data_IF_304065512442
#
_entry.id   IF_304065512442
#
_cell.length_a   1.000
_cell.length_b   1.000
_cell.length_c   1.000
_cell.angle_alpha   90.00
_cell.angle_beta   90.00
_cell.angle_gamma   90.00
#
_symmetry.space_group_name_H-M   'P 1'
#
loop_
_entity.id
_entity.type
_entity.pdbx_description
1 polymer ?
#
# COMPACT_ATOMS: atom_id res chain seq x y z
N UNK A 1 -4.26 12.19 5.64
CA UNK A 1 -4.18 11.29 4.15
C UNK A 1 -4.45 9.90 5.67
N UNK A 2 -5.29 9.42 5.45
CA UNK A 2 -5.35 8.10 6.74
C UNK A 2 -4.64 6.33 5.48
N UNK A 3 -4.05 5.95 5.38
CA UNK A 3 -3.72 4.93 5.04
C UNK A 3 -4.47 3.53 5.71
N UNK A 4 -5.56 2.92 5.82
CA UNK A 4 -6.33 2.05 6.37
C UNK A 4 -5.66 0.36 6.20
N UNK A 5 -4.84 0.21 7.21
CA UNK A 5 -4.49 -0.77 7.12
C UNK A 5 -4.99 -1.76 7.30
N UNK A 6 -5.42 -2.91 7.11
CA UNK A 6 -6.02 -4.36 7.24
C UNK A 6 -6.28 -4.70 8.68
N UNK A 7 -7.94 -5.25 9.02
CA UNK A 7 -8.19 -6.32 9.75
C UNK A 7 -9.50 -6.78 9.03
N UNK A 8 -10.09 -7.79 8.53
CA UNK A 8 -11.04 -8.15 8.22
C UNK A 8 -12.39 -8.44 9.20
N UNK A 9 -12.12 -8.11 10.14
CA UNK A 9 -13.31 -8.24 11.10
C UNK A 9 -13.50 -7.31 12.42
N UNK A 10 -12.69 -5.99 11.88
CA UNK A 10 -12.75 -4.91 13.07
C UNK A 10 -12.58 -3.92 11.73
N UNK A 11 -12.67 -3.22 10.44
CA UNK A 11 -12.25 -2.78 9.59
C UNK A 11 -12.57 -1.17 10.16
N UNK A 12 -14.38 -0.89 10.09
CA UNK A 12 -14.92 -0.36 10.63
C UNK A 12 -14.42 0.49 11.75
N UNK A 13 -14.36 0.19 13.19
CA UNK A 13 -14.17 0.53 14.06
C UNK A 13 -12.24 0.99 14.30
N UNK A 14 -11.76 0.27 13.38
CA UNK A 14 -10.24 0.91 13.11
C UNK A 14 -9.72 1.75 12.29
N UNK A 15 -10.88 2.31 11.10
CA UNK A 15 -10.71 3.92 10.86
C UNK A 15 -11.68 4.70 11.18
N UNK A 16 -12.15 4.59 12.55
CA UNK A 16 -12.91 5.65 12.81
C UNK A 16 -12.17 5.97 14.34
N UNK A 17 -11.39 5.08 14.46
CA UNK A 17 -10.76 5.31 15.81
C UNK A 17 -9.27 6.08 15.45
N UNK A 18 -8.75 6.37 14.63
CA UNK A 18 -7.19 6.30 13.58
C UNK A 18 -7.82 8.07 13.38
N UNK A 19 -9.01 8.12 13.02
CA UNK A 19 -9.44 9.46 12.50
C UNK A 19 -9.78 9.96 13.60
N UNK A 20 -10.31 9.59 15.12
CA UNK A 20 -11.15 10.30 15.97
C UNK A 20 -12.72 10.36 15.43
N UNK A 21 -13.19 9.80 14.63
CA UNK A 21 -14.21 9.73 13.42
C UNK A 21 -14.80 10.86 13.51
N UNK A 22 -13.65 11.57 12.95
CA UNK A 22 -13.77 12.69 11.87
C UNK A 22 -13.44 13.43 10.28
N UNK A 23 -14.51 12.60 9.67
CA UNK A 23 -13.96 11.94 8.63
C UNK A 23 -14.10 13.51 7.79
N UNK A 24 -14.61 14.84 8.38
CA UNK A 24 -14.11 16.20 7.73
C UNK A 24 -12.45 16.49 7.42
N UNK A 25 -12.05 15.64 8.43
CA UNK A 25 -10.47 16.21 8.06
C UNK A 25 -10.05 15.23 6.72
N UNK A 26 -10.60 14.22 6.07
CA UNK A 26 -10.03 13.50 5.19
C UNK A 26 -10.77 14.18 3.83
N UNK A 27 -9.94 14.68 3.08
CA UNK A 27 -9.97 15.41 1.80
C UNK A 27 -10.37 14.39 0.69
N UNK A 28 -9.78 12.49 0.71
CA UNK A 28 -9.87 11.99 -0.27
C UNK A 28 -9.95 10.89 0.24
N UNK A 29 -10.37 9.60 -0.60
CA UNK A 29 -9.46 8.56 -0.29
C UNK A 29 -8.98 7.56 -1.54
N UNK A 30 -7.81 7.51 -2.04
CA UNK A 30 -7.12 6.91 -2.92
C UNK A 30 -7.51 5.24 -2.77
N UNK A 31 -7.82 4.14 -3.65
CA UNK A 31 -8.31 3.08 -3.76
C UNK A 31 -7.16 2.64 -4.75
N UNK A 32 -6.38 1.36 -4.49
CA UNK A 32 -4.97 0.56 -5.44
C UNK A 32 -6.43 0.03 -6.20
N UNK A 33 -7.25 -0.92 -5.78
CA UNK A 33 -7.70 -2.08 -6.75
C UNK A 33 -8.78 -2.04 -6.08
N UNK A 34 -9.38 -3.10 -6.95
CA UNK A 34 -11.07 -3.67 -6.64
C UNK A 34 -11.25 -4.92 -5.24
N UNK A 35 -10.52 -5.32 -4.89
CA UNK A 35 -10.23 -6.19 -3.60
C UNK A 35 -10.76 -5.87 -2.75
N UNK A 36 -11.91 -6.83 -2.04
CA UNK A 36 -12.86 -6.23 -0.58
C UNK A 36 -12.00 -5.62 0.32
N UNK A 37 -10.44 -6.28 0.62
CA UNK A 37 -9.45 -5.56 1.69
C UNK A 37 -8.81 -4.49 1.20
N UNK A 38 -8.96 -3.88 0.27
CA UNK A 38 -8.79 -2.79 -0.33
C UNK A 38 -9.56 -1.82 -0.41
N UNK A 39 -11.28 -2.29 -1.32
CA UNK A 39 -11.84 -1.40 -1.72
C UNK A 39 -13.00 -1.25 -0.87
N UNK A 40 -13.19 -2.49 0.41
CA UNK A 40 -14.33 -2.74 0.95
C UNK A 40 -15.37 -1.83 1.39
N UNK A 41 -14.48 -0.92 2.06
CA UNK A 41 -14.96 0.65 2.13
C UNK A 41 -15.34 1.86 1.54
N UNK A 42 -15.17 1.68 0.17
CA UNK A 42 -15.17 2.59 -0.93
C UNK A 42 -16.55 3.33 -0.79
N UNK A 43 -17.82 2.54 -0.83
CA UNK A 43 -19.20 2.78 -1.04
C UNK A 43 -19.56 3.26 0.25
N UNK A 44 -18.99 2.94 1.75
CA UNK A 44 -19.43 3.86 2.78
C UNK A 44 -18.63 5.18 2.71
N UNK A 45 -17.61 4.81 2.36
CA UNK A 45 -16.75 6.47 2.19
C UNK A 45 -17.37 7.72 1.09
N UNK A 46 -17.98 6.99 0.04
CA UNK A 46 -18.54 7.99 -0.38
C UNK A 46 -20.23 8.57 -0.07
N UNK A 47 -20.82 7.28 0.66
CA UNK A 47 -21.99 7.65 1.11
C UNK A 47 -21.51 9.16 2.42
N UNK A 48 -20.48 8.82 2.92
CA UNK A 48 -20.42 9.74 4.15
C UNK A 48 -19.63 11.17 3.53
N UNK A 49 -19.54 11.28 2.01
CA UNK A 49 -19.36 12.25 1.44
C UNK A 49 -17.75 13.07 1.38
N UNK A 50 -16.71 11.62 1.84
CA UNK A 50 -15.54 11.33 1.20
C UNK A 50 -15.54 10.88 -0.18
N UNK A 51 -14.70 12.14 -0.98
CA UNK A 51 -14.48 11.37 -2.16
C UNK A 51 -13.69 10.22 -2.64
N UNK A 52 -13.98 9.38 -3.21
CA UNK A 52 -12.94 8.27 -3.67
C UNK A 52 -12.74 8.34 -4.87
N UNK A 53 -11.55 8.28 -5.12
CA UNK A 53 -10.39 8.20 -6.93
C UNK A 53 -10.11 6.68 -6.82
N UNK A 54 -10.64 6.38 -7.89
CA UNK A 54 -10.42 5.51 -8.26
C UNK A 54 -10.00 4.37 -9.56
N UNK A 55 -9.54 3.77 -10.34
CA UNK A 55 -9.41 3.32 -11.66
C UNK A 55 -11.16 3.33 -12.21
N UNK A 56 -11.54 3.28 -13.53
CA UNK A 56 -13.27 3.26 -14.12
C UNK A 56 -13.19 1.79 -13.64
N UNK A 57 -12.16 0.34 -13.54
CA UNK A 57 -12.77 -0.49 -13.57
C UNK A 57 -12.71 -1.28 -11.96
N UNK A 58 -11.73 -0.26 -11.15
CA UNK A 58 -12.53 -0.35 -10.10
C UNK A 58 -13.77 -0.01 -8.83
N UNK A 59 -13.45 1.36 -9.52
CA UNK A 59 -15.41 2.20 -9.16
C UNK A 59 -16.48 1.10 -10.04
N UNK A 60 -16.28 0.70 -11.54
CA UNK A 60 -17.72 -0.20 -11.97
C UNK A 60 -17.32 -1.66 -10.89
N UNK A 61 -16.47 -2.75 -10.42
CA UNK A 61 -16.43 -3.54 -9.63
C UNK A 61 -17.19 -3.14 -8.76
N UNK A 62 -17.21 -1.91 -7.99
CA UNK A 62 -17.66 -1.62 -6.69
C UNK A 62 -19.13 -0.99 -7.01
N UNK A 63 -19.39 -0.98 -7.81
CA UNK A 63 -21.05 0.07 -7.92
C UNK A 63 -20.72 1.10 -8.05
N UNK A 64 -19.96 2.11 -8.18
CA UNK A 64 -19.64 3.52 -7.87
C UNK A 64 -19.69 4.25 -8.89
N UNK A 65 -18.76 3.50 -10.35
CA UNK A 65 -18.83 4.39 -11.57
C UNK A 65 -20.00 5.12 -11.70
N UNK A 66 -19.43 6.72 -11.62
CA UNK A 66 -20.63 7.95 -12.16
C UNK A 66 -21.40 8.44 -10.93
N UNK A 67 -21.07 7.76 -9.62
CA UNK A 67 -21.96 7.90 -8.65
C UNK A 67 -21.38 9.17 -7.70
N UNK A 68 -22.19 9.96 -6.82
CA UNK A 68 -21.54 11.17 -6.09
C UNK A 68 -20.79 11.07 -5.53
N UNK A 69 -19.44 12.08 -5.03
CA UNK A 69 -18.41 11.46 -4.35
C UNK A 69 -17.16 10.49 -4.68
N UNK A 70 -17.60 9.95 -6.20
CA UNK A 70 -16.58 9.43 -6.96
C UNK A 70 -15.86 9.84 -8.06
N UNK A 71 -14.40 9.61 -8.06
CA UNK A 71 -13.57 10.18 -9.11
C UNK A 71 -13.29 9.34 -9.85
N UNK A 72 -12.95 8.93 -10.82
CA UNK A 72 -12.38 8.30 -12.10
C UNK A 72 -10.78 8.70 -11.99
N UNK A 73 -9.62 8.13 -11.84
CA UNK A 73 -8.81 8.29 -12.30
C UNK A 73 -7.38 7.33 -12.93
N UNK A 74 -6.60 7.93 -13.68
CA UNK A 74 -5.94 7.51 -14.38
C UNK A 74 -4.30 6.99 -14.44
N UNK A 75 -3.58 6.22 -15.02
CA UNK A 75 -2.37 6.11 -14.33
C UNK A 75 -1.43 7.91 -14.90
N UNK A 76 -0.39 7.66 -14.29
CA UNK A 76 0.63 8.73 -14.55
C UNK A 76 0.03 10.07 -15.34
N UNK A 77 -1.28 10.68 -14.17
CA UNK A 77 -2.29 11.98 -13.83
C UNK A 77 -1.63 12.17 -12.88
N UNK A 78 -1.12 13.63 -12.56
CA UNK A 78 -1.15 14.56 -10.97
C UNK A 78 -2.68 14.27 -10.90
N UNK A 79 -2.73 14.19 -9.56
CA UNK A 79 -3.86 14.34 -9.08
C UNK A 79 -3.47 15.58 -7.92
N UNK A 80 -4.60 17.11 -7.68
CA UNK A 80 -4.47 18.02 -6.71
C UNK A 80 -5.59 17.46 -5.19
N UNK A 81 -5.46 16.74 -4.01
CA UNK A 81 -6.59 17.18 -3.40
C UNK A 81 -6.35 17.40 -2.25
N UNK A 82 -6.87 18.85 -1.38
CA UNK A 82 -6.00 19.19 -0.64
C UNK A 82 -4.71 19.95 -0.72
N UNK A 83 -4.16 19.40 0.20
CA UNK A 83 -2.61 19.58 -0.12
C UNK A 83 -1.61 18.87 -0.43
N UNK A 84 -2.15 17.20 -1.10
CA UNK A 84 -1.78 16.24 -1.40
C UNK A 84 -1.92 16.72 -3.16
N UNK A 85 -0.72 16.27 -3.45
CA UNK A 85 -0.33 15.76 -5.14
C UNK A 85 -0.05 14.69 -5.20
N UNK A 86 -1.18 13.63 -5.82
CA UNK A 86 -1.46 12.33 -5.79
C UNK A 86 -0.97 11.55 -7.70
N UNK A 87 -0.47 10.78 -8.22
CA UNK A 87 0.34 10.24 -9.27
C UNK A 87 -0.12 8.77 -8.95
N UNK A 88 -1.25 8.43 -9.78
CA UNK A 88 -0.89 6.63 -9.79
C UNK A 88 -0.38 6.28 -10.74
N UNK A 89 0.52 4.93 -10.72
CA UNK A 89 1.41 4.26 -11.58
C UNK A 89 0.58 2.98 -11.45
N UNK A 90 0.33 2.14 -13.05
CA UNK A 90 0.36 0.68 -13.26
C UNK A 90 0.98 -0.31 -12.76
N UNK A 91 0.27 -1.09 -11.55
CA UNK A 91 1.46 -1.95 -11.47
C UNK A 91 0.90 -3.39 -11.74
N UNK A 92 1.38 -4.44 -11.78
CA UNK A 92 1.01 -5.72 -12.65
C UNK A 92 0.36 -6.37 -11.13
N UNK A 93 -0.90 -6.62 -10.71
CA UNK A 93 -1.86 -7.86 -9.97
C UNK A 93 -2.87 -8.64 -10.92
N UNK A 94 -3.36 -9.50 -10.02
CA UNK A 94 -4.54 -10.23 -11.38
C UNK A 94 -5.82 -9.14 -11.09
N UNK A 95 -6.01 -8.17 -10.70
CA UNK A 95 -6.90 -7.14 -11.39
C UNK A 95 -6.03 -5.66 -11.82
N UNK A 96 -6.58 -5.12 -12.55
CA UNK A 96 -6.25 -3.61 -12.49
C UNK A 96 -5.99 -2.91 -11.15
N UNK A 97 -4.84 -2.20 -10.91
CA UNK A 97 -4.19 -2.19 -9.71
C UNK A 97 -3.06 -0.89 -9.91
N UNK A 98 -3.14 -0.05 -8.78
CA UNK A 98 -1.92 1.26 -9.17
C UNK A 98 -1.58 1.49 -7.43
N UNK A 99 -0.23 1.72 -7.99
CA UNK A 99 1.09 2.42 -6.88
C UNK A 99 0.47 3.67 -6.63
N UNK A 100 1.00 4.48 -6.11
CA UNK A 100 0.75 5.66 -5.84
C UNK A 100 2.22 6.49 -5.31
N UNK A 101 2.64 7.50 -6.12
CA UNK A 101 3.58 8.63 -5.93
C UNK A 101 2.44 9.74 -4.82
N UNK A 102 2.47 9.97 -3.87
CA UNK A 102 2.11 11.04 -3.28
C UNK A 102 3.10 11.87 -2.44
N UNK A 103 2.65 13.23 -2.70
CA UNK A 103 3.35 15.02 -2.37
C UNK A 103 2.70 15.61 -1.76
N UNK A 104 3.06 15.80 -0.40
CA UNK A 104 3.13 17.28 0.72
C UNK A 104 3.80 17.40 1.40
N UNK A 105 3.67 19.12 1.44
CA UNK A 105 4.51 20.01 2.23
C UNK A 105 5.14 19.28 3.80
N UNK A 106 4.25 18.41 4.72
CA UNK A 106 4.87 17.66 5.78
C UNK A 106 5.50 16.41 5.80
N UNK A 107 5.10 15.83 4.58
CA UNK A 107 6.26 14.41 4.33
C UNK A 107 6.61 14.11 3.35
N UNK A 108 6.62 15.19 2.26
CA UNK A 108 7.36 15.38 1.08
C UNK A 108 6.96 14.34 0.21
N UNK A 109 7.92 13.52 -0.43
CA UNK A 109 7.53 12.52 -1.50
C UNK A 109 7.58 11.20 -1.10
N UNK A 110 6.28 10.47 -1.15
CA UNK A 110 6.16 9.14 0.09
C UNK A 110 5.50 7.95 -1.57
N UNK A 111 6.32 6.83 -1.46
CA UNK A 111 5.92 6.28 -2.75
C UNK A 111 5.23 5.50 -2.18
N UNK A 112 3.56 4.49 -2.34
CA UNK A 112 2.97 3.58 -1.53
C UNK A 112 2.58 2.63 -2.87
N UNK A 113 3.24 0.60 -2.28
CA UNK A 113 3.34 -0.09 -3.76
C UNK A 113 3.08 -1.28 -2.57
N UNK A 114 1.78 -1.52 -3.15
CA UNK A 114 1.26 -3.06 -2.50
C UNK A 114 0.72 -3.70 -3.90
N UNK A 115 -0.16 -4.98 -3.61
CA UNK A 115 -0.44 -5.88 -4.44
C UNK A 115 0.01 -6.28 -5.62
N UNK A 116 1.29 -6.40 -5.73
CA UNK A 116 1.78 -6.84 -7.16
C UNK A 116 3.36 -7.56 -6.81
N UNK A 117 3.48 -7.85 -8.20
CA UNK A 117 4.15 -8.89 -7.92
C UNK A 117 5.78 -8.36 -8.41
N UNK A 118 6.21 -6.42 -8.84
CA UNK A 118 6.59 -5.75 -9.19
C UNK A 118 6.52 -4.45 -8.90
N UNK A 119 7.58 -3.97 -8.74
CA UNK A 119 7.81 -2.14 -8.88
C UNK A 119 8.55 -1.69 -10.38
N UNK A 120 8.46 -1.37 -11.63
CA UNK A 120 8.84 -1.30 -12.03
C UNK A 120 10.29 0.36 -12.42
N UNK A 121 9.37 0.95 -11.91
CA UNK A 121 9.55 2.59 -12.11
C UNK A 121 10.31 2.54 -11.14
N UNK A 122 11.36 4.22 -11.44
CA UNK A 122 12.74 4.57 -10.40
C UNK A 122 11.91 6.17 -9.91
N UNK A 123 11.64 6.38 -9.24
CA UNK A 123 11.08 7.56 -8.53
C UNK A 123 11.82 8.42 -8.00
N UNK A 124 12.33 9.76 -7.98
CA UNK A 124 13.78 10.26 -7.43
C UNK A 124 13.20 11.14 -6.10
N UNK A 125 13.85 11.53 -5.57
CA UNK A 125 13.80 12.44 -4.11
C UNK A 125 12.75 11.55 -3.29
N UNK A 126 12.65 10.83 -3.03
CA UNK A 126 11.60 9.84 -2.37
C UNK A 126 12.21 9.93 -0.43
N UNK A 127 11.24 10.41 0.28
CA UNK A 127 11.43 10.70 1.58
C UNK A 127 10.88 9.52 2.67
N UNK A 128 9.67 8.94 2.01
CA UNK A 128 9.06 7.84 2.48
C UNK A 128 8.45 6.60 1.35
N UNK A 129 9.07 5.35 1.78
CA UNK A 129 8.67 3.95 1.03
C UNK A 129 7.82 3.47 2.15
N UNK A 130 6.39 3.23 1.21
CA UNK A 130 5.63 2.21 2.15
C UNK A 130 5.54 0.94 1.01
N UNK A 131 6.36 -0.04 1.29
CA UNK A 131 6.07 -1.06 0.29
C UNK A 131 5.73 -2.44 0.54
N UNK A 132 5.28 -3.22 -0.20
CA UNK A 132 4.80 -4.85 0.19
C UNK A 132 6.23 -5.78 0.22
N UNK A 133 6.10 -6.45 1.21
CA UNK A 133 6.80 -7.63 1.36
C UNK A 133 6.27 -8.50 2.07
N UNK A 134 5.26 -9.44 1.07
CA UNK A 134 4.34 -10.16 1.34
C UNK A 134 5.00 -11.66 1.58
N UNK A 135 6.10 -12.57 1.48
CA UNK A 135 6.54 -13.47 1.88
C UNK A 135 7.50 -13.59 1.13
N UNK A 136 8.49 -15.01 2.00
CA UNK A 136 10.32 -15.20 1.53
C UNK A 136 9.71 -16.67 0.42
N UNK A 137 10.44 -17.00 -0.31
CA UNK A 137 10.27 -18.06 -1.18
C UNK A 137 10.31 -19.33 -0.33
N UNK A 138 11.66 -19.05 0.90
CA UNK A 138 12.05 -20.29 1.90
C UNK A 138 10.82 -20.23 2.45
N UNK A 139 10.79 -19.84 3.35
CA UNK A 139 9.16 -19.61 3.99
C UNK A 139 8.04 -20.18 3.75
N UNK A 140 7.45 -20.06 2.05
CA UNK A 140 6.51 -20.81 1.43
C UNK A 140 7.08 -21.98 0.86
N UNK A 141 8.28 -22.23 0.81
CA UNK A 141 8.50 -23.82 0.65
C UNK A 141 8.33 -24.36 1.83
N UNK A 142 8.90 -24.13 3.28
CA UNK A 142 9.08 -24.78 4.35
C UNK A 142 7.29 -24.92 4.95
N UNK A 143 6.57 -23.62 4.30
CA UNK A 143 5.20 -23.97 4.50
C UNK A 143 4.39 -25.45 3.75
N UNK A 144 4.90 -25.68 2.29
CA UNK A 144 4.40 -26.58 2.03
C UNK A 144 4.75 -27.78 1.95
N UNK A 145 6.01 -27.74 2.54
CA UNK A 145 6.77 -29.15 2.59
C UNK A 145 6.12 -29.80 4.22
N UNK A 146 5.51 -28.86 4.83
CA UNK A 146 5.23 -28.79 6.19
C UNK A 146 3.78 -29.21 6.09
N UNK A 147 3.09 -29.48 5.28
CA UNK A 147 1.47 -29.13 4.89
C UNK A 147 1.25 -27.93 5.75
N UNK A 148 1.36 -27.14 5.91
CA UNK A 148 0.47 -25.83 6.32
C UNK A 148 -0.26 -24.59 4.62
N UNK A 149 0.16 -25.27 4.01
CA UNK A 149 0.02 -24.33 2.84
C UNK A 149 -0.16 -25.54 1.72
N UNK A 150 -1.00 -25.14 0.74
CA UNK A 150 -0.83 -26.12 -0.21
C UNK A 150 -0.37 -25.94 -1.87
N UNK A 151 0.09 -26.69 -1.74
CA UNK A 151 1.60 -26.41 -2.89
C UNK A 151 0.68 -25.62 -4.10
N UNK A 152 -0.80 -26.11 -4.42
CA UNK A 152 -1.77 -25.29 -5.83
C UNK A 152 -1.52 -24.06 -5.30
N UNK A 153 -1.50 -23.41 -4.23
CA UNK A 153 -1.37 -21.93 -3.79
C UNK A 153 -0.70 -21.29 -4.26
N UNK A 154 0.42 -21.81 -3.87
CA UNK A 154 1.89 -21.05 -4.84
C UNK A 154 1.82 -20.12 -6.30
N UNK A 155 1.51 -20.69 -7.08
CA UNK A 155 1.69 -19.82 -8.44
C UNK A 155 0.16 -18.95 -8.09
N UNK A 156 -0.82 -18.99 -7.43
CA UNK A 156 -1.51 -17.96 -7.18
C UNK A 156 -1.06 -16.44 -6.65
N UNK A 157 -0.11 -17.09 -5.07
CA UNK A 157 0.97 -16.25 -4.09
C UNK A 157 1.84 -15.57 -4.91
N UNK A 158 2.79 -15.70 -6.15
CA UNK A 158 3.83 -15.48 -6.86
C UNK A 158 3.35 -14.61 -7.66
N UNK A 159 2.04 -14.50 -8.44
CA UNK A 159 1.26 -14.12 -9.30
C UNK A 159 0.45 -12.68 -8.92
N UNK A 160 0.40 -12.30 -7.33
CA UNK A 160 -0.67 -11.75 -7.04
C UNK A 160 0.53 -10.39 -6.22
N UNK A 161 1.65 -10.81 -6.02
CA UNK A 161 2.02 -10.61 -4.30
C UNK A 161 4.37 -10.61 -4.56
N UNK A 162 4.60 -9.18 -3.89
CA UNK A 162 5.89 -9.05 -3.94
C UNK A 162 6.55 -10.40 -2.97
N UNK A 163 7.35 -10.54 -3.58
CA UNK A 163 8.03 -12.13 -2.57
C UNK A 163 9.38 -10.91 -1.79
N UNK A 164 10.35 -10.96 -1.05
CA UNK A 164 11.20 -10.44 -0.16
C UNK A 164 12.08 -9.70 -1.09
N UNK A 165 12.58 -10.54 -1.90
CA UNK A 165 14.39 -10.67 -2.76
C UNK A 165 13.36 -9.47 -4.19
N UNK A 166 12.45 -9.19 -4.83
CA UNK A 166 11.70 -8.34 -5.14
C UNK A 166 11.77 -7.11 -4.66
N UNK A 167 11.28 -6.73 -3.37
CA UNK A 167 10.97 -5.75 -2.37
C UNK A 167 12.42 -4.97 -2.29
N UNK A 168 13.49 -5.91 -1.87
CA UNK A 168 14.78 -5.59 -1.79
C UNK A 168 15.32 -5.09 -3.25
N UNK A 169 15.24 -5.76 -4.22
CA UNK A 169 15.47 -5.19 -5.94
C UNK A 169 14.85 -4.02 -6.02
N UNK A 170 13.87 -3.88 -5.66
CA UNK A 170 12.55 -2.71 -6.06
C UNK A 170 13.58 -1.31 -5.29
N UNK A 171 13.89 -1.77 -4.08
CA UNK A 171 14.86 -0.65 -3.12
C UNK A 171 15.82 -0.37 -3.98
N UNK A 172 16.68 -1.09 -4.17
CA UNK A 172 17.85 -0.97 -4.91
C UNK A 172 18.06 0.17 -6.04
N UNK A 173 16.65 -0.30 -7.11
CA UNK A 173 16.58 0.61 -7.97
C UNK A 173 16.00 2.05 -7.72
N UNK A 174 16.17 2.42 -6.79
CA UNK A 174 15.30 3.30 -5.98
C UNK A 174 16.52 4.45 -5.47
N UNK A 175 16.43 5.83 -5.76
CA UNK A 175 17.60 6.61 -5.45
C UNK A 175 17.02 6.49 -3.65
N UNK A 176 17.91 6.36 -2.70
CA UNK A 176 17.53 6.09 -1.50
C UNK A 176 17.96 7.55 -0.45
N UNK A 177 18.56 8.28 -1.29
CA UNK A 177 19.59 9.54 -0.35
C UNK A 177 18.35 10.50 0.79
N UNK A 178 17.84 10.56 -0.04
CA UNK A 178 16.63 11.57 0.44
C UNK A 178 15.80 10.42 1.55
N UNK A 179 15.49 8.97 1.51
CA UNK A 179 14.92 8.66 2.31
C UNK A 179 15.02 8.27 3.95
N UNK A 180 14.03 8.83 4.68
CA UNK A 180 13.98 9.07 6.22
C UNK A 180 13.91 7.81 6.65
N UNK A 181 12.88 7.30 5.93
CA UNK A 181 12.13 5.47 6.43
C UNK A 181 11.60 4.06 5.49
N UNK A 182 11.71 3.37 5.89
CA UNK A 182 10.97 2.54 4.88
C UNK A 182 9.92 1.53 5.95
N UNK A 183 8.36 1.41 4.86
CA UNK A 183 7.61 0.99 6.00
C UNK A 183 6.99 -0.52 4.99
N UNK A 184 7.61 -1.62 5.70
CA UNK A 184 6.91 -2.97 4.93
C UNK A 184 5.13 -3.15 5.54
N UNK A 185 4.42 -3.42 4.60
CA UNK A 185 2.90 -3.46 4.24
C UNK A 185 2.85 -4.80 3.66
N UNK A 186 1.47 -5.40 4.03
CA UNK A 186 0.99 -6.12 3.32
C UNK A 186 1.79 -7.47 3.42
N UNK A 187 2.18 -7.99 4.92
CA UNK A 187 2.78 -8.87 5.07
C UNK A 187 2.18 -9.93 4.89
N UNK A 188 2.15 -11.09 4.73
CA UNK A 188 1.29 -12.55 4.88
C UNK A 188 1.14 -12.83 6.61
N UNK A 189 0.35 -13.27 6.93
CA UNK A 189 0.17 -13.68 8.31
C UNK A 189 0.90 -15.34 8.06
N UNK A 190 1.11 -16.18 7.18
CA UNK A 190 2.08 -17.31 7.33
C UNK A 190 3.13 -17.45 6.47
N UNK A 191 3.55 -16.54 5.96
CA UNK A 191 4.30 -17.19 4.59
C UNK A 191 5.36 -15.42 5.13
N UNK A 192 5.68 -14.82 5.89
CA UNK A 192 6.21 -13.83 6.34
C UNK A 192 6.64 -14.00 7.77
N UNK A 193 8.15 -13.29 8.23
CA UNK A 193 8.65 -12.86 9.34
C UNK A 193 8.77 -11.61 9.48
N UNK A 194 7.95 -10.61 10.17
CA UNK A 194 8.24 -8.90 10.18
C UNK A 194 9.17 -8.83 10.18
N UNK A 195 9.69 -9.46 11.82
CA UNK A 195 11.07 -9.48 12.20
C UNK A 195 12.38 -9.23 11.23
N UNK A 196 12.51 -10.82 10.61
CA UNK A 196 13.49 -10.82 9.74
C UNK A 196 13.62 -10.56 8.78
N UNK A 197 12.51 -9.95 7.57
CA UNK A 197 12.11 -8.72 6.68
C UNK A 197 12.25 -7.65 7.29
N UNK A 198 12.37 -7.01 8.51
CA UNK A 198 12.44 -5.48 8.73
C UNK A 198 13.98 -5.12 9.05
N UNK A 199 14.47 -6.78 9.28
CA UNK A 199 15.63 -6.79 10.23
C UNK A 199 16.50 -6.71 8.12
N UNK A 200 16.04 -7.56 7.69
CA UNK A 200 16.77 -7.79 6.40
C UNK A 200 17.03 -6.36 5.40
N UNK A 201 15.45 -5.60 5.58
CA UNK A 201 15.53 -4.47 4.50
C UNK A 201 16.44 -3.27 5.14
N UNK A 202 16.59 -3.30 6.56
CA UNK A 202 17.83 -2.29 6.89
C UNK A 202 18.55 -2.33 6.88
N UNK A 203 19.44 -4.13 6.89
CA UNK A 203 21.03 -4.32 6.57
C UNK A 203 21.11 -4.25 5.46
N UNK A 204 20.12 -4.11 4.28
CA UNK A 204 20.49 -3.76 2.85
C UNK A 204 20.30 -2.43 2.75
N UNK A 205 19.01 -2.14 3.38
CA UNK A 205 19.33 -0.14 2.94
C UNK A 205 20.57 0.71 3.85
N UNK A 206 20.26 0.57 4.57
CA UNK A 206 20.84 1.00 6.04
C UNK A 206 19.83 2.45 6.39
N UNK A 207 18.20 1.52 5.94
CA UNK A 207 17.20 2.34 6.50
C UNK A 207 16.59 2.44 7.38
N UNK A 208 16.08 3.44 8.09
CA UNK A 208 14.98 2.74 9.29
C UNK A 208 14.10 1.99 8.94
N UNK A 209 13.50 1.05 9.27
CA UNK A 209 12.68 0.42 8.74
C UNK A 209 11.64 0.05 9.62
N UNK A 210 10.32 -0.08 9.23
CA UNK A 210 9.28 0.38 10.51
C UNK A 210 8.47 -0.87 9.50
N UNK A 211 7.36 -1.37 10.61
CA UNK A 211 6.40 -2.77 10.08
C UNK A 211 5.06 -2.09 10.08
N UNK A 212 3.91 -1.96 9.44
CA UNK A 212 2.98 -1.66 9.22
C UNK A 212 2.03 -2.76 10.14
N UNK A 213 1.27 -2.28 11.15
CA UNK A 213 0.40 -3.56 11.47
C UNK A 213 -0.83 -3.27 12.17
N UNK A 214 -1.71 -3.41 12.76
CA UNK A 214 -3.57 -3.07 13.15
C UNK A 214 -2.97 -2.16 14.19
N UNK A 215 -3.67 -0.90 14.24
CA UNK A 215 -3.62 0.43 15.29
C UNK A 215 -1.77 0.85 15.72
N UNK A 216 -1.24 0.33 15.02
CA UNK A 216 0.19 1.10 14.56
C UNK A 216 -0.09 2.66 14.10
N UNK A 217 1.02 3.33 14.92
CA UNK A 217 1.14 4.64 14.33
C UNK A 217 2.40 4.96 14.11
N UNK A 218 3.19 5.27 12.61
CA UNK A 218 4.37 5.90 12.34
C UNK A 218 4.04 7.06 12.00
N UNK A 219 5.21 7.56 12.73
CA UNK A 219 5.71 9.29 12.29
C UNK A 219 6.22 9.07 10.78
N UNK A 220 5.65 9.80 9.66
CA UNK A 220 6.33 9.74 8.22
C UNK A 220 6.62 11.00 7.80
N UNK A 221 6.42 12.04 9.14
CA UNK A 221 6.83 13.31 9.09
C UNK A 221 8.25 13.33 7.89
N UNK A 222 8.56 14.62 7.21
CA UNK A 222 9.60 14.87 7.01
C UNK A 222 10.56 16.03 7.57
N UNK A 223 11.67 15.17 8.35
CA UNK A 223 12.46 15.85 9.26
C UNK A 223 12.92 17.42 8.91
N UNK A 224 13.09 18.11 9.26
CA UNK A 224 13.70 19.32 8.83
C UNK A 224 15.27 19.07 9.14
N UNK A 225 16.09 19.38 8.41
CA UNK A 225 17.60 18.95 8.35
C UNK A 225 18.29 19.80 9.65
#
# INVERSE_FOLDING_TARGET
MSFIPRNPMNSRKLSCDVLDWRLSNVVGAFVTHSHNDHAGHATSLATSGVTVFASADTLRAKGLYGKSFTREIQARHGYAVGGFRVIPLDVKHDVPCFAFIVGHAEIGKMLFVTDTIAFPYVVDGLNTILIEANYSDEILQENIVSGLMQEAMRPRLMNSHMELSETLRTLDRQDLSECGSIVLVHLSATNSDAAMFAKQVREHTGKPVYIASSGKEIDISKKPY
#
